data_IF_033710305177
#
_entry.id   IF_033710305177
#
_cell.length_a   1.000
_cell.length_b   1.000
_cell.length_c   1.000
_cell.angle_alpha   90.00
_cell.angle_beta   90.00
_cell.angle_gamma   90.00
#
_symmetry.space_group_name_H-M   'P 1'
#
loop_
_entity.id
_entity.type
_entity.pdbx_description
1 polymer ?
#
# COMPACT_ATOMS: atom_id res chain seq x y z
N UNK A 1 -0.41 19.77 11.28
CA UNK A 1 0.34 19.32 9.90
C UNK A 1 -0.39 18.80 8.92
N UNK A 2 -1.58 17.93 8.93
CA UNK A 2 -2.60 17.25 8.20
C UNK A 2 -3.00 18.48 6.80
N UNK A 3 -3.22 19.35 7.86
CA UNK A 3 -3.86 20.75 7.16
C UNK A 3 -2.91 21.72 6.34
N UNK A 4 -1.68 21.44 6.89
CA UNK A 4 -0.64 22.33 5.70
C UNK A 4 -0.23 21.40 4.76
N UNK A 5 -0.31 20.03 5.01
CA UNK A 5 0.19 18.92 3.53
C UNK A 5 -1.26 19.28 2.48
N UNK A 6 -2.23 19.50 3.36
CA UNK A 6 -3.53 19.35 2.38
C UNK A 6 -3.31 20.56 1.30
N UNK A 7 -2.86 21.53 2.65
CA UNK A 7 -3.05 23.05 1.63
C UNK A 7 -1.74 22.97 0.21
N UNK A 8 -0.58 22.17 0.72
CA UNK A 8 0.27 22.18 -0.10
C UNK A 8 0.31 21.27 -1.42
N UNK A 9 -0.79 20.37 -0.74
CA UNK A 9 -1.07 19.20 -1.83
C UNK A 9 -1.69 20.08 -2.99
N UNK A 10 -2.87 20.64 -2.80
CA UNK A 10 -3.72 22.16 -3.66
C UNK A 10 -3.11 22.75 -4.81
N UNK A 11 -1.88 23.63 -4.24
CA UNK A 11 -1.07 24.81 -4.45
C UNK A 11 0.17 23.97 -4.93
N UNK A 12 0.80 23.55 -4.65
CA UNK A 12 1.93 22.81 -5.26
C UNK A 12 1.49 22.23 -5.58
N UNK A 13 1.71 22.17 -7.34
CA UNK A 13 1.72 20.96 -8.64
C UNK A 13 2.77 20.03 -8.50
N UNK A 14 2.50 18.69 -8.32
CA UNK A 14 2.92 17.34 -8.34
C UNK A 14 4.26 17.61 -9.09
N UNK A 15 5.39 18.01 -8.77
CA UNK A 15 6.48 17.70 -9.46
C UNK A 15 6.51 16.11 -9.84
N UNK A 16 5.83 15.66 -10.23
CA UNK A 16 5.93 14.41 -10.65
C UNK A 16 7.42 14.17 -11.57
N UNK A 17 8.63 14.31 -11.10
CA UNK A 17 10.03 14.02 -11.13
C UNK A 17 9.67 12.78 -11.57
N UNK A 18 9.92 12.43 -12.78
CA UNK A 18 10.24 10.98 -13.13
C UNK A 18 10.66 9.90 -12.08
N UNK A 19 10.55 9.50 -11.23
CA UNK A 19 10.76 8.80 -10.33
C UNK A 19 10.71 7.29 -10.85
N UNK A 20 10.70 7.25 -12.05
CA UNK A 20 10.29 5.77 -12.61
C UNK A 20 11.54 5.88 -13.52
N UNK A 21 12.78 6.56 -14.06
CA UNK A 21 14.01 6.17 -14.03
C UNK A 21 14.17 4.75 -13.52
N UNK A 22 13.25 3.93 -13.49
CA UNK A 22 13.80 2.16 -13.00
C UNK A 22 15.81 2.64 -13.93
N UNK A 23 16.61 2.62 -12.59
CA UNK A 23 17.91 2.25 -13.29
C UNK A 23 18.02 0.53 -13.90
N UNK A 24 18.72 0.63 -15.10
CA UNK A 24 18.42 -0.50 -15.67
C UNK A 24 18.98 -2.06 -15.13
N UNK A 25 17.87 -2.37 -14.83
CA UNK A 25 18.20 -3.76 -13.90
C UNK A 25 19.38 -4.75 -14.35
N UNK A 26 20.28 -4.07 -13.08
CA UNK A 26 21.63 -4.73 -13.41
C UNK A 26 21.41 -6.51 -13.07
N UNK A 27 21.16 -7.48 -14.33
CA UNK A 27 20.80 -8.63 -14.40
C UNK A 27 21.79 -9.46 -13.73
N UNK A 28 23.17 -8.83 -13.39
CA UNK A 28 24.01 -9.79 -12.74
C UNK A 28 23.42 -10.45 -11.27
N UNK A 29 22.66 -9.82 -11.03
CA UNK A 29 22.06 -10.29 -9.14
C UNK A 29 20.73 -10.31 -9.16
N UNK A 30 19.94 -11.31 -9.99
CA UNK A 30 18.82 -11.45 -9.95
C UNK A 30 18.32 -12.01 -8.35
N UNK A 31 18.64 -12.44 -7.44
CA UNK A 31 18.78 -13.05 -6.37
C UNK A 31 18.48 -11.75 -4.97
N UNK A 32 19.53 -10.68 -5.47
CA UNK A 32 19.71 -9.77 -4.74
C UNK A 32 17.80 -9.06 -4.97
N UNK A 33 17.51 -8.84 -5.90
CA UNK A 33 15.65 -8.33 -6.36
C UNK A 33 14.87 -8.84 -5.77
N UNK A 34 15.22 -10.14 -5.62
CA UNK A 34 14.70 -11.01 -5.49
C UNK A 34 14.04 -10.95 -3.87
N UNK A 35 14.91 -11.11 -2.81
CA UNK A 35 15.17 -10.16 -1.26
C UNK A 35 14.98 -9.09 -1.26
N UNK A 36 14.86 -8.03 -2.26
CA UNK A 36 14.66 -7.16 -1.58
C UNK A 36 12.97 -6.77 -1.90
N UNK A 37 12.42 -7.43 -2.62
CA UNK A 37 11.31 -6.98 -3.21
C UNK A 37 10.44 -8.47 -2.28
N UNK A 38 11.06 -9.22 -1.39
CA UNK A 38 10.77 -9.99 -0.45
C UNK A 38 10.72 -9.10 1.14
N UNK A 39 11.33 -8.53 1.25
CA UNK A 39 11.91 -7.48 2.73
C UNK A 39 10.85 -6.17 2.21
N UNK A 40 10.83 -5.53 1.34
CA UNK A 40 9.99 -4.78 1.06
C UNK A 40 8.60 -4.64 1.43
N UNK A 41 8.31 -6.35 1.25
CA UNK A 41 6.61 -6.91 1.49
C UNK A 41 6.73 -7.25 2.71
N UNK A 42 7.03 -7.88 3.32
CA UNK A 42 7.38 -8.48 5.06
C UNK A 42 7.64 -7.02 6.10
N UNK A 43 8.46 -5.95 5.75
CA UNK A 43 8.43 -4.92 6.56
C UNK A 43 7.15 -3.78 6.18
N UNK A 44 5.91 -3.88 4.69
CA UNK A 44 5.14 -3.59 4.84
C UNK A 44 4.22 -3.79 5.80
N UNK A 45 4.21 -2.85 7.42
CA UNK A 45 2.93 -3.28 8.10
C UNK A 45 1.08 -3.81 7.75
N UNK A 46 1.12 -3.38 6.52
CA UNK A 46 -0.46 -4.13 5.79
C UNK A 46 -0.38 -5.44 6.24
N UNK A 47 0.89 -5.90 5.93
CA UNK A 47 0.87 -7.59 5.61
C UNK A 47 1.12 -8.74 6.58
N UNK A 48 2.20 -8.20 7.93
CA UNK A 48 1.79 -8.49 9.32
C UNK A 48 0.59 -8.62 9.66
N UNK A 49 -0.33 -7.25 9.48
CA UNK A 49 -1.83 -7.02 10.49
C UNK A 49 -2.67 -8.13 9.66
N UNK A 50 -2.56 -7.92 8.33
CA UNK A 50 -3.35 -9.35 7.73
C UNK A 50 -2.94 -10.54 7.87
N UNK A 51 -1.26 -11.02 8.16
CA UNK A 51 -1.49 -12.15 8.70
C UNK A 51 -1.57 -12.81 10.27
N UNK A 52 -1.38 -11.46 10.95
CA UNK A 52 -1.80 -11.78 12.69
C UNK A 52 -3.34 -11.77 12.49
N UNK A 53 -4.58 -11.09 11.92
CA UNK A 53 -5.53 -11.46 11.67
C UNK A 53 -6.51 -12.58 11.67
N UNK A 54 -5.93 -12.87 10.10
CA UNK A 54 -6.45 -13.58 9.52
C UNK A 54 -6.02 -15.60 10.41
N UNK A 55 -4.62 -15.68 10.82
CA UNK A 55 -4.35 -16.55 11.73
C UNK A 55 -4.82 -16.75 13.21
N UNK A 56 -5.32 -15.75 13.68
CA UNK A 56 -5.92 -15.26 14.78
C UNK A 56 -7.39 -16.00 14.55
N UNK A 57 -8.46 -15.45 13.68
CA UNK A 57 -9.52 -16.31 13.40
C UNK A 57 -9.27 -17.31 12.97
N UNK A 58 -8.47 -17.90 12.29
CA UNK A 58 -8.34 -19.36 11.73
C UNK A 58 -8.44 -20.47 12.99
N UNK A 59 -7.32 -19.95 13.83
CA UNK A 59 -6.96 -20.91 14.95
C UNK A 59 -7.81 -20.88 16.06
N UNK A 60 -8.88 -19.53 16.81
CA UNK A 60 -9.80 -19.58 17.47
C UNK A 60 -10.82 -20.16 17.02
N UNK A 61 -11.59 -19.64 15.96
CA UNK A 61 -12.71 -20.00 15.37
C UNK A 61 -12.98 -21.00 14.48
N UNK A 62 -11.78 -21.87 13.72
CA UNK A 62 -11.97 -22.82 13.04
C UNK A 62 -10.81 -23.50 14.11
N UNK A 63 -10.07 -23.65 14.48
CA UNK A 63 -9.50 -24.78 15.29
C UNK A 63 -8.56 -25.36 14.52
N UNK A 64 -7.84 -24.49 13.52
CA UNK A 64 -6.88 -25.29 12.49
C UNK A 64 -5.57 -25.93 13.26
N UNK A 65 -5.19 -26.65 13.42
CA UNK A 65 -4.22 -27.14 14.24
C UNK A 65 -3.18 -28.10 13.29
N UNK A 66 -1.55 -28.15 13.14
CA UNK A 66 -0.57 -29.17 13.02
C UNK A 66 -0.52 -29.10 11.32
N UNK A 67 -0.87 -29.99 10.78
CA UNK A 67 -0.84 -29.96 9.53
C UNK A 67 -1.84 -28.99 8.41
N UNK A 68 -3.19 -28.56 8.86
CA UNK A 68 -4.44 -27.94 8.63
C UNK A 68 -3.50 -26.44 8.55
N UNK A 69 -2.62 -26.32 9.69
CA UNK A 69 -2.32 -25.08 9.94
C UNK A 69 -1.41 -24.61 8.67
N UNK A 70 -0.31 -25.09 8.80
CA UNK A 70 0.74 -25.09 7.74
C UNK A 70 0.33 -24.72 6.44
N UNK A 71 -0.71 -25.50 5.54
CA UNK A 71 -1.35 -25.59 4.85
C UNK A 71 -1.96 -24.60 4.52
N UNK A 72 -2.88 -23.50 5.16
CA UNK A 72 -3.30 -22.83 5.44
C UNK A 72 -2.23 -21.82 5.18
N UNK A 73 -1.55 -21.73 5.96
CA UNK A 73 -0.30 -20.51 6.24
C UNK A 73 -0.16 -20.23 4.84
N UNK A 74 0.77 -21.53 4.03
CA UNK A 74 1.47 -21.21 3.12
C UNK A 74 0.39 -20.64 1.64
N UNK A 75 -0.95 -21.20 1.96
CA UNK A 75 -1.99 -20.80 0.81
C UNK A 75 -2.47 -19.18 1.74
N UNK A 76 -2.53 -19.10 2.04
CA UNK A 76 -2.26 -17.07 2.83
C UNK A 76 -1.34 -16.53 2.23
N UNK A 77 0.06 -16.78 2.23
CA UNK A 77 0.90 -16.61 1.99
C UNK A 77 0.97 -16.24 0.61
N UNK A 78 1.05 -17.26 0.08
CA UNK A 78 0.45 -17.14 -1.72
C UNK A 78 0.01 -16.14 -1.98
N UNK A 79 -1.72 -16.10 -1.29
CA UNK A 79 -2.39 -15.34 -1.71
C UNK A 79 -2.66 -13.69 -1.27
N UNK A 80 -1.75 -13.32 -0.09
CA UNK A 80 -0.78 -12.00 -0.02
C UNK A 80 0.25 -11.68 -1.23
N UNK A 81 0.82 -12.33 -1.53
CA UNK A 81 1.80 -12.27 -2.94
C UNK A 81 1.54 -12.26 -4.02
N UNK A 82 0.43 -12.76 -4.32
CA UNK A 82 -0.58 -12.99 -5.66
C UNK A 82 -1.34 -11.63 -5.41
N UNK A 83 -1.74 -10.63 -4.28
CA UNK A 83 -2.21 -9.69 -4.31
C UNK A 83 -1.32 -8.71 -4.50
N UNK A 84 -0.34 -8.34 -4.04
CA UNK A 84 0.37 -7.86 -4.59
C UNK A 84 1.07 -7.64 -5.67
N UNK A 85 1.60 -8.73 -6.15
CA UNK A 85 1.58 -8.69 -7.66
C UNK A 85 0.16 -8.24 -8.54
N UNK A 86 -0.72 -8.02 -8.38
CA UNK A 86 -2.33 -7.69 -8.65
C UNK A 86 -1.66 -6.31 -8.54
N UNK A 87 -1.84 -5.57 -7.38
CA UNK A 87 -1.27 -4.15 -7.29
C UNK A 87 -0.30 -3.51 -8.17
N UNK A 88 0.58 -4.23 -8.78
CA UNK A 88 1.65 -4.34 -9.26
C UNK A 88 0.94 -3.81 -11.02
N UNK A 89 0.48 -4.78 -11.78
CA UNK A 89 -0.33 -4.81 -12.12
C UNK A 89 -0.82 -4.02 -13.19
N UNK A 90 -1.73 -3.28 -12.14
CA UNK A 90 -3.01 -2.80 -12.15
C UNK A 90 -2.31 -1.28 -11.66
N UNK A 91 -1.29 -0.71 -11.32
CA UNK A 91 -0.52 0.46 -11.27
C UNK A 91 0.11 0.36 -12.24
N UNK A 92 0.75 -0.51 -13.21
CA UNK A 92 1.15 -0.43 -14.36
C UNK A 92 0.01 -0.07 -15.58
N UNK A 93 -1.11 -0.56 -15.54
CA UNK A 93 -2.06 -0.49 -16.18
C UNK A 93 -2.95 0.74 -16.25
N UNK A 94 -2.94 1.37 -14.66
CA UNK A 94 -3.67 2.48 -14.44
C UNK A 94 -1.94 3.60 -14.45
N UNK A 95 -1.17 3.72 -14.59
CA UNK A 95 0.22 4.47 -15.48
C UNK A 95 -0.56 5.13 -16.46
N UNK A 96 -0.97 4.01 -17.26
CA UNK A 96 -0.88 4.51 -18.98
C UNK A 96 -2.22 4.98 -19.11
N UNK A 97 -3.44 4.48 -18.13
CA UNK A 97 -4.63 5.35 -18.17
C UNK A 97 -4.54 6.80 -17.32
N UNK A 98 -3.85 6.98 -16.88
CA UNK A 98 -3.51 8.19 -15.77
C UNK A 98 -3.05 9.11 -16.51
N UNK A 99 -4.25 10.01 -17.04
CA UNK A 99 -3.77 11.22 -18.14
C UNK A 99 -3.59 12.69 -17.44
N UNK A 100 -3.29 13.46 -17.38
CA UNK A 100 -2.56 14.69 -16.88
C UNK A 100 -3.72 15.63 -16.00
N UNK A 101 -5.16 15.16 -16.91
CA UNK A 101 -6.48 15.31 -16.19
C UNK A 101 -6.71 14.29 -14.50
N UNK A 102 -6.17 13.50 -15.17
CA UNK A 102 -7.07 12.48 -14.15
C UNK A 102 -5.79 12.55 -12.79
N UNK A 103 -4.93 12.71 -13.00
CA UNK A 103 -3.45 13.16 -11.79
C UNK A 103 -4.03 14.46 -11.14
N UNK A 104 -4.67 15.65 -11.64
CA UNK A 104 -4.82 16.65 -11.23
C UNK A 104 -6.26 16.32 -10.09
N UNK A 105 -7.10 15.65 -10.95
CA UNK A 105 -8.18 14.84 -9.93
C UNK A 105 -8.10 13.88 -8.80
N UNK A 106 -7.34 13.22 -8.57
CA UNK A 106 -6.61 12.48 -7.94
C UNK A 106 -5.84 13.47 -6.51
N UNK A 107 -5.04 14.66 -7.35
CA UNK A 107 -4.77 15.61 -6.41
C UNK A 107 -5.55 16.09 -5.53
N UNK A 108 -6.51 16.85 -5.87
CA UNK A 108 -7.87 17.45 -5.70
C UNK A 108 -8.34 16.63 -4.78
N UNK A 109 -9.05 15.50 -5.28
CA UNK A 109 -9.43 14.40 -4.08
C UNK A 109 -8.60 14.34 -2.79
N UNK A 110 -7.15 14.02 -3.09
CA UNK A 110 -6.08 13.76 -1.86
C UNK A 110 -6.12 15.22 -0.82
N UNK A 111 -6.39 16.22 -1.45
CA UNK A 111 -6.61 17.73 -0.81
C UNK A 111 -7.44 17.38 -0.01
N UNK A 112 -8.79 17.37 -0.59
CA UNK A 112 -10.19 17.55 -0.02
C UNK A 112 -10.19 16.34 1.04
N UNK A 113 -9.52 14.95 0.95
CA UNK A 113 -9.60 13.97 2.32
C UNK A 113 -8.59 14.67 3.49
N UNK A 114 -7.49 15.14 3.08
CA UNK A 114 -6.77 15.93 4.45
C UNK A 114 -7.37 17.03 4.70
N UNK A 115 -8.13 17.53 3.97
CA UNK A 115 -8.82 18.74 4.63
C UNK A 115 -9.73 18.40 5.85
N UNK A 116 -10.61 17.32 5.32
CA UNK A 116 -11.82 16.85 5.69
C UNK A 116 -11.30 16.38 6.81
N UNK A 117 -10.81 15.23 6.83
CA UNK A 117 -9.88 14.56 7.56
C UNK A 117 -9.15 15.34 8.60
N UNK A 118 -8.54 15.91 8.72
CA UNK A 118 -8.05 17.15 9.12
C UNK A 118 -8.37 17.96 10.35
N UNK A 119 -9.88 18.56 9.59
CA UNK A 119 -10.48 19.10 10.40
C UNK A 119 -11.49 18.61 11.28
N UNK A 120 -11.80 17.37 10.46
CA UNK A 120 -12.72 16.51 11.61
C UNK A 120 -12.17 15.78 13.25
N UNK A 121 -10.76 15.91 13.18
CA UNK A 121 -9.55 15.71 13.93
C UNK A 121 -9.34 16.41 14.94
N UNK A 122 -9.50 17.87 14.54
CA UNK A 122 -9.63 19.48 15.60
C UNK A 122 -10.62 19.41 16.04
N UNK A 123 -11.56 19.05 15.08
CA UNK A 123 -13.63 19.22 16.27
C UNK A 123 -13.82 18.40 17.42
N UNK A 124 -12.95 17.12 17.10
CA UNK A 124 -13.12 15.93 18.08
C UNK A 124 -12.49 16.18 18.89
N UNK A 125 -10.85 17.14 19.27
CA UNK A 125 -9.95 17.07 19.99
C UNK A 125 -10.48 18.44 20.84
N UNK A 126 -11.46 19.07 20.34
CA UNK A 126 -12.32 20.54 20.87
C UNK A 126 -13.19 20.12 21.82
N UNK A 127 -14.08 18.75 21.35
CA UNK A 127 -15.00 18.21 21.99
C UNK A 127 -14.61 17.32 22.70
N UNK A 128 -13.63 16.40 22.85
CA UNK A 128 -13.00 15.92 24.23
C UNK A 128 -12.41 16.86 25.30
#
# INVERSE_FOLDING_TARGET
>A
MLLLFGLYHLFFKARQKNSLQAQPADFRNRYNYLLKGFLINTFNPSVPLFWIGTISWVTIDVGYAGSRFYIFFAAMCLTALSADFLKVLLAHKLRRLISPALLKAMNIMLGVVLLVGGGRLIWSAWHA
#
